data_IF_135158135853
#
_entry.id   IF_135158135853
#
_cell.length_a   1.000
_cell.length_b   1.000
_cell.length_c   1.000
_cell.angle_alpha   90.00
_cell.angle_beta   90.00
_cell.angle_gamma   90.00
#
_symmetry.space_group_name_H-M   'P 1'
#
loop_
_entity.id
_entity.type
_entity.pdbx_description
1 polymer ?
#
# COMPACT_ATOMS: atom_id res chain seq x y z
N UNK A 1 3.58 -14.73 2.38
CA UNK A 1 2.90 -14.14 3.50
C UNK A 1 2.49 -15.27 4.39
N UNK A 2 2.14 -16.63 3.83
CA UNK A 2 1.89 -17.54 4.45
C UNK A 2 2.22 -18.22 5.57
N UNK A 3 3.79 -18.23 5.37
CA UNK A 3 5.04 -18.34 6.51
C UNK A 3 5.06 -17.54 7.41
N UNK A 4 4.79 -16.17 7.77
CA UNK A 4 4.76 -15.55 8.49
C UNK A 4 3.27 -14.98 9.22
N UNK A 5 2.35 -15.77 8.87
CA UNK A 5 0.58 -15.83 9.74
C UNK A 5 0.98 -17.46 10.25
N UNK A 6 1.69 -18.19 9.92
CA UNK A 6 1.87 -19.27 10.91
C UNK A 6 2.63 -19.19 12.07
N UNK A 7 2.97 -18.20 12.76
CA UNK A 7 4.17 -18.06 13.36
C UNK A 7 3.40 -17.20 14.36
N UNK A 8 2.18 -16.67 14.05
CA UNK A 8 1.23 -15.75 14.80
C UNK A 8 1.11 -16.10 15.97
N UNK A 9 0.83 -15.14 17.08
CA UNK A 9 0.43 -15.28 18.44
C UNK A 9 -0.65 -15.03 18.59
N UNK A 10 -1.89 -15.67 19.51
CA UNK A 10 -3.08 -15.34 19.23
C UNK A 10 -3.38 -13.52 19.54
N UNK A 11 -2.84 -12.89 20.12
CA UNK A 11 -3.29 -11.30 20.09
C UNK A 11 -2.27 -10.68 19.19
N UNK A 12 -1.04 -11.18 18.18
CA UNK A 12 -0.18 -10.33 17.26
C UNK A 12 -1.07 -9.28 16.52
N UNK A 13 -0.63 -8.18 16.59
CA UNK A 13 -1.22 -7.77 14.86
C UNK A 13 -0.61 -7.64 13.99
N UNK A 14 -1.07 -7.70 12.80
CA UNK A 14 0.09 -7.87 11.71
C UNK A 14 -0.51 -7.07 10.49
N UNK A 15 0.20 -6.40 9.86
CA UNK A 15 -0.46 -5.51 8.88
C UNK A 15 0.70 -5.68 7.86
N UNK A 16 0.48 -5.41 6.17
CA UNK A 16 0.97 -5.94 5.05
C UNK A 16 1.30 -4.74 4.62
N UNK A 17 2.54 -4.14 4.19
CA UNK A 17 2.60 -2.86 3.69
C UNK A 17 3.15 -3.54 1.84
N UNK A 18 2.52 -2.71 1.20
CA UNK A 18 2.25 -2.78 -0.12
C UNK A 18 2.93 -1.54 -0.96
N UNK A 19 3.48 -1.81 -2.27
CA UNK A 19 4.12 -0.75 -2.85
C UNK A 19 3.29 -0.87 -4.42
N UNK A 20 2.64 -0.57 -5.22
CA UNK A 20 2.38 -0.33 -6.37
C UNK A 20 2.95 -0.01 -7.38
N UNK A 21 3.89 -0.80 -8.04
CA UNK A 21 4.95 -0.14 -8.81
C UNK A 21 4.98 -0.66 -10.09
N UNK A 22 4.13 -1.91 -10.43
CA UNK A 22 3.84 -2.02 -11.51
C UNK A 22 2.33 -2.35 -11.61
N UNK A 23 1.76 -1.64 -11.72
CA UNK A 23 0.03 -1.73 -12.00
C UNK A 23 0.00 -2.08 -13.82
N UNK A 24 -0.84 -3.32 -13.88
CA UNK A 24 -1.35 -3.56 -14.98
C UNK A 24 -2.89 -2.49 -14.74
N UNK A 25 -3.61 -2.10 -16.00
CA UNK A 25 -4.48 -1.11 -15.68
C UNK A 25 -5.61 -1.68 -15.10
N UNK A 26 -5.40 -2.53 -14.52
CA UNK A 26 -6.73 -2.88 -13.27
C UNK A 26 -6.17 -3.08 -12.16
N UNK A 27 -7.13 -3.31 -10.84
CA UNK A 27 -6.85 -3.34 -9.35
C UNK A 27 -6.49 -4.21 -8.90
N UNK A 28 -5.68 -4.04 -7.55
CA UNK A 28 -5.06 -5.53 -7.85
C UNK A 28 -5.68 -6.35 -6.86
N UNK A 29 -6.73 -6.67 -7.22
CA UNK A 29 -7.57 -7.67 -6.33
C UNK A 29 -7.66 -8.66 -5.82
N UNK A 30 -6.32 -9.98 -7.17
CA UNK A 30 -5.70 -10.70 -6.05
C UNK A 30 -4.99 -11.05 -5.42
N UNK A 31 -4.02 -9.96 -5.28
CA UNK A 31 -2.87 -9.38 -4.46
C UNK A 31 -3.82 -9.69 -3.44
N UNK A 32 -4.77 -8.54 -2.87
CA UNK A 32 -5.64 -8.00 -2.01
C UNK A 32 -6.27 -9.56 -1.31
N UNK A 33 -6.86 -10.38 -1.88
CA UNK A 33 -7.31 -11.27 -1.60
C UNK A 33 -6.37 -12.17 -0.81
N UNK A 34 -5.32 -12.35 -1.37
CA UNK A 34 -4.27 -13.66 -0.89
C UNK A 34 -3.82 -12.67 0.52
N UNK A 35 -3.70 -11.32 0.67
CA UNK A 35 -3.16 -10.38 1.73
C UNK A 35 -4.16 -10.63 3.28
N UNK A 36 -5.50 -10.52 2.43
CA UNK A 36 -6.76 -11.11 3.47
C UNK A 36 -6.91 -12.61 4.09
N UNK A 37 -6.77 -13.40 2.51
CA UNK A 37 -6.37 -15.09 3.23
C UNK A 37 -5.54 -15.53 4.65
N UNK A 38 -4.69 -14.48 4.70
CA UNK A 38 -3.37 -14.67 5.72
C UNK A 38 -3.74 -13.77 6.79
N UNK A 39 -5.17 -13.68 7.20
CA UNK A 39 -5.05 -12.91 8.55
C UNK A 39 -4.89 -11.61 8.90
N UNK A 40 -4.51 -11.17 8.43
CA UNK A 40 -3.61 -9.60 8.01
C UNK A 40 -4.99 -8.86 8.74
N UNK A 41 -4.42 -8.13 9.66
CA UNK A 41 -5.64 -6.56 9.87
C UNK A 41 -5.29 -5.58 9.12
N UNK A 42 -4.54 -5.02 8.59
CA UNK A 42 -4.38 -4.01 7.70
C UNK A 42 -3.53 -3.89 6.25
N UNK A 43 -4.21 -3.01 5.28
CA UNK A 43 -2.66 -2.74 4.42
C UNK A 43 -2.11 -1.52 4.72
N UNK A 44 -0.65 -1.38 4.54
CA UNK A 44 -0.29 -0.22 4.62
C UNK A 44 0.21 0.09 3.22
N UNK A 45 -0.73 1.08 2.92
CA UNK A 45 -0.40 1.38 0.93
C UNK A 45 1.02 2.65 1.02
N UNK A 46 1.92 2.37 0.27
CA UNK A 46 2.93 3.42 0.13
C UNK A 46 2.23 4.22 -1.14
N UNK A 47 2.28 5.53 -0.98
CA UNK A 47 1.85 6.40 -1.44
C UNK A 47 3.03 7.16 -2.19
N UNK A 48 4.37 7.45 -1.40
CA UNK A 48 4.82 8.73 -1.55
C UNK A 48 6.53 7.94 -2.94
N UNK A 49 5.59 7.04 -3.22
CA UNK A 49 6.51 6.22 -4.71
C UNK A 49 7.00 6.61 -5.82
N UNK A 50 5.97 7.42 -5.67
CA UNK A 50 5.85 8.37 -7.44
C UNK A 50 6.98 9.25 -7.91
N UNK A 51 7.68 9.67 -6.71
CA UNK A 51 9.25 10.16 -7.21
C UNK A 51 10.23 9.81 -6.26
N UNK A 52 11.08 9.15 -7.21
CA UNK A 52 12.45 8.79 -6.26
C UNK A 52 13.02 9.17 -4.86
N UNK A 53 12.78 8.29 -3.83
CA UNK A 53 14.17 8.77 -2.77
C UNK A 53 15.42 8.60 -3.22
N UNK A 54 15.66 9.98 -3.84
CA UNK A 54 17.37 9.60 -4.32
C UNK A 54 18.20 9.00 -3.20
N UNK A 55 18.36 7.76 -3.29
CA UNK A 55 18.93 6.83 -2.66
C UNK A 55 20.18 6.80 -2.71
N UNK A 56 20.93 7.36 -2.16
CA UNK A 56 22.55 7.44 -2.72
C UNK A 56 23.59 6.41 -1.23
N UNK A 57 22.88 5.42 -1.06
CA UNK A 57 23.18 4.52 -0.24
C UNK A 57 22.86 3.44 -1.05
N UNK A 58 22.00 2.81 -1.23
CA UNK A 58 21.87 1.73 -2.00
C UNK A 58 23.51 1.57 -3.34
N UNK A 59 22.47 2.73 -4.08
CA UNK A 59 24.05 2.86 -5.61
C UNK A 59 25.20 2.99 -5.40
N UNK A 60 25.65 2.93 -4.18
CA UNK A 60 27.23 2.36 -3.56
C UNK A 60 27.61 1.35 -3.59
N UNK A 61 26.24 0.55 -3.68
CA UNK A 61 26.82 -1.36 -3.78
C UNK A 61 26.17 -1.74 -4.73
N UNK A 62 25.65 -0.74 -5.60
CA UNK A 62 25.18 -1.34 -6.79
C UNK A 62 25.61 -1.67 -7.95
N UNK A 63 26.38 -3.10 -8.45
CA UNK A 63 27.27 -2.76 -10.05
C UNK A 63 26.74 -2.02 -10.93
N UNK A 64 25.68 -1.87 -11.19
CA UNK A 64 25.19 -1.32 -12.49
C UNK A 64 23.69 -0.22 -11.85
N UNK A 65 23.80 1.01 -12.44
CA UNK A 65 22.46 1.99 -11.68
C UNK A 65 21.40 2.16 -12.38
N UNK A 66 21.67 1.34 -13.79
CA UNK A 66 20.67 1.39 -14.79
C UNK A 66 19.63 0.82 -14.76
N UNK A 67 19.17 -0.09 -13.16
CA UNK A 67 18.06 -0.92 -12.90
C UNK A 67 17.01 0.74 -12.71
N UNK A 68 16.54 0.86 -13.84
CA UNK A 68 15.67 2.14 -14.10
C UNK A 68 14.57 1.24 -13.58
N UNK A 69 13.84 1.66 -12.81
CA UNK A 69 12.35 1.07 -12.21
C UNK A 69 11.58 1.96 -13.42
N UNK A 70 10.67 0.91 -13.53
CA UNK A 70 9.67 1.11 -14.69
C UNK A 70 8.35 2.27 -14.21
N UNK A 71 8.81 3.43 -15.55
CA UNK A 71 8.23 4.80 -14.76
C UNK A 71 6.59 4.88 -15.14
N UNK A 72 5.82 3.84 -15.40
CA UNK A 72 4.70 3.61 -15.28
C UNK A 72 4.05 4.18 -13.88
N UNK A 73 4.51 5.55 -14.11
CA UNK A 73 3.40 5.82 -12.73
C UNK A 73 1.81 6.28 -12.61
N UNK A 74 1.28 5.06 -12.33
CA UNK A 74 -0.04 5.45 -12.02
C UNK A 74 -0.15 6.44 -11.07
N UNK A 75 -0.83 8.06 -11.17
CA UNK A 75 -0.95 8.94 -10.65
C UNK A 75 -1.70 8.44 -8.98
N UNK A 76 -0.97 8.43 -7.94
CA UNK A 76 -1.96 8.11 -7.05
C UNK A 76 -3.06 9.47 -6.47
N UNK A 77 -4.07 9.06 -7.11
CA UNK A 77 -5.04 10.14 -6.82
C UNK A 77 -6.02 9.31 -5.53
N UNK A 78 -6.72 10.53 -5.03
CA UNK A 78 -7.64 9.93 -4.16
C UNK A 78 -9.24 9.39 -4.65
N UNK A 79 -9.51 9.23 -6.41
CA UNK A 79 -10.34 8.74 -6.57
C UNK A 79 -9.94 6.76 -6.63
N UNK A 80 -8.75 7.05 -7.15
CA UNK A 80 -7.73 5.99 -7.23
C UNK A 80 -7.73 5.22 -5.53
N UNK A 81 -7.48 5.69 -4.84
CA UNK A 81 -7.45 5.41 -3.22
C UNK A 81 -8.20 4.55 -2.95
N UNK A 82 -9.75 5.43 -3.07
CA UNK A 82 -11.29 5.08 -2.96
C UNK A 82 -11.79 3.81 -3.71
N UNK A 83 -11.22 3.55 -5.07
CA UNK A 83 -11.53 2.43 -6.13
C UNK A 83 -10.09 1.09 -5.39
N UNK A 84 -9.54 1.41 -4.62
CA UNK A 84 -8.55 0.31 -4.22
C UNK A 84 -9.32 -0.33 -2.70
N UNK A 85 -9.37 1.03 -2.01
CA UNK A 85 -10.50 0.36 -0.76
C UNK A 85 -11.66 -0.33 -1.06
N UNK A 86 -12.70 -0.45 -2.61
CA UNK A 86 -13.51 -1.37 -2.88
C UNK A 86 -13.17 -2.58 -3.22
N UNK A 87 -11.77 -2.78 -3.50
CA UNK A 87 -10.97 -3.71 -4.23
C UNK A 87 -11.14 -4.88 -2.59
N UNK A 88 -10.99 -4.48 -1.47
CA UNK A 88 -10.73 -5.07 -0.23
C UNK A 88 -11.81 -5.16 0.75
N UNK A 89 -11.55 -6.19 1.72
CA UNK A 89 -12.29 -5.62 3.41
C UNK A 89 -11.43 -4.93 4.29
N UNK A 90 -10.19 -4.89 4.05
CA UNK A 90 -9.20 -4.78 4.97
C UNK A 90 -9.10 -3.02 4.53
N UNK A 91 -8.78 -2.60 6.49
CA UNK A 91 -8.27 -1.07 6.40
C UNK A 91 -7.15 -1.00 5.52
N UNK A 92 -7.26 0.01 4.14
CA UNK A 92 -5.93 0.38 3.32
C UNK A 92 -5.39 1.97 4.61
N UNK A 93 -4.38 1.71 4.91
CA UNK A 93 -3.88 3.14 5.55
C UNK A 93 -2.66 3.74 4.32
N UNK A 94 -2.49 5.02 4.18
CA UNK A 94 -1.64 5.77 2.98
C UNK A 94 -0.49 5.83 4.32
N UNK A 95 0.38 5.16 3.92
CA UNK A 95 1.93 5.50 4.11
C UNK A 95 2.90 6.46 3.12
N UNK A 96 2.89 7.40 3.54
CA UNK A 96 3.87 8.38 2.92
C UNK A 96 3.33 9.68 2.71
N UNK A 97 2.21 10.01 3.44
CA UNK A 97 1.66 11.34 3.04
C UNK A 97 2.55 12.65 3.72
N UNK A 98 2.59 13.75 3.18
CA UNK A 98 3.76 14.86 3.86
C UNK A 98 3.01 15.99 3.69
N UNK A 99 1.86 16.48 3.75
CA UNK A 99 1.53 17.80 3.87
C UNK A 99 -0.05 17.53 5.04
N UNK A 100 -0.19 18.52 5.60
CA UNK A 100 -1.70 18.24 6.78
C UNK A 100 -2.90 18.31 5.79
N UNK A 101 -2.69 18.58 4.99
CA UNK A 101 -4.05 18.69 3.98
C UNK A 101 -4.49 17.19 3.41
N UNK A 102 -3.33 16.54 2.90
CA UNK A 102 -2.94 15.22 2.33
C UNK A 102 -3.88 14.43 3.50
N UNK A 103 -3.61 14.60 4.77
CA UNK A 103 -3.36 13.72 6.01
C UNK A 103 -5.19 14.04 6.35
N UNK A 104 -5.81 15.26 6.42
CA UNK A 104 -7.24 15.41 6.38
C UNK A 104 -7.98 14.53 5.64
N UNK A 105 -7.70 14.42 4.51
CA UNK A 105 -8.27 14.03 3.39
C UNK A 105 -8.48 12.49 3.58
N UNK A 106 -7.46 11.76 3.92
CA UNK A 106 -6.65 10.58 4.18
C UNK A 106 -8.18 9.88 5.36
N UNK A 107 -7.78 11.08 6.03
CA UNK A 107 -9.16 10.38 7.45
C UNK A 107 -10.12 10.40 7.21
N UNK A 108 -10.83 11.66 6.14
CA UNK A 108 -12.18 12.03 5.87
C UNK A 108 -12.74 10.94 4.85
N UNK A 109 -12.09 9.69 4.25
CA UNK A 109 -12.50 9.04 3.50
C UNK A 109 -12.33 7.40 4.23
N UNK A 110 -11.05 7.55 5.12
CA UNK A 110 -10.83 6.20 5.97
C UNK A 110 -12.54 5.76 6.84
N UNK A 111 -13.06 7.63 7.01
CA UNK A 111 -14.57 7.28 8.25
C UNK A 111 -15.66 6.81 7.44
N UNK A 112 -16.12 7.31 6.25
CA UNK A 112 -17.13 6.65 5.50
C UNK A 112 -17.02 5.14 5.60
N UNK A 113 -15.55 4.66 4.70
CA UNK A 113 -15.04 3.22 4.58
C UNK A 113 -15.69 2.40 5.75
N UNK A 114 -15.02 3.13 6.73
CA UNK A 114 -15.38 1.95 8.16
C UNK A 114 -16.99 1.91 8.28
N UNK A 115 -17.04 3.13 8.27
CA UNK A 115 -18.52 2.39 9.14
C UNK A 115 -19.70 2.13 8.27
N UNK A 116 -19.45 1.64 7.27
CA UNK A 116 -20.39 1.01 6.20
C UNK A 116 -20.13 -0.56 6.26
N UNK A 117 -18.93 -0.98 7.02
CA UNK A 117 -18.46 -2.11 7.43
C UNK A 117 -18.73 -2.88 8.73
N UNK A 118 -19.39 -2.02 9.26
CA UNK A 118 -19.18 -2.57 10.99
C UNK A 118 -20.59 -2.93 11.72
#
# INVERSE_FOLDING_TARGET
MKKISSFRSKNQVLWQQVSLSNLDDGLPRDMFKSIESTGMNAIVLTVDSAGDRTAYRPLRRLKDTSISRDPRYTLMTWDYYTELQSATSLPIIPKGIRTVEDAREAIELELPTTACNS
#
